data_IF_299093207049
#
_entry.id   IF_299093207049
#
_cell.length_a   1.000
_cell.length_b   1.000
_cell.length_c   1.000
_cell.angle_alpha   90.00
_cell.angle_beta   90.00
_cell.angle_gamma   90.00
#
_symmetry.space_group_name_H-M   'P 1'
#
loop_
_entity.id
_entity.type
_entity.pdbx_description
1 polymer ?
#
# COMPACT_ATOMS: atom_id res chain seq x y z
N UNK A 1 17.87 -16.13 4.19
CA UNK A 1 17.69 -16.07 2.67
C UNK A 1 17.09 -14.49 1.95
N UNK A 2 18.33 -14.36 1.24
CA UNK A 2 18.05 -12.69 0.45
C UNK A 2 16.74 -13.12 -0.54
N UNK A 3 16.04 -12.41 0.18
CA UNK A 3 14.75 -12.28 -1.37
C UNK A 3 14.91 -11.46 -2.21
N UNK A 4 14.52 -12.16 -3.31
CA UNK A 4 15.03 -11.62 -4.02
C UNK A 4 14.16 -10.24 -4.56
N UNK A 5 14.81 -9.59 -5.13
CA UNK A 5 14.71 -8.21 -5.43
C UNK A 5 14.17 -7.90 -6.28
N UNK A 6 12.81 -6.95 -6.43
CA UNK A 6 11.99 -6.94 -7.28
C UNK A 6 11.62 -5.41 -8.39
N UNK A 7 12.25 -5.60 -9.44
CA UNK A 7 12.45 -4.54 -10.46
C UNK A 7 11.56 -3.76 -10.73
N UNK A 8 11.57 -2.74 -10.62
CA UNK A 8 10.61 -1.74 -11.36
C UNK A 8 11.35 -0.46 -12.35
N UNK A 9 10.26 -0.32 -12.83
CA UNK A 9 10.71 0.64 -14.61
C UNK A 9 9.84 2.13 -13.84
N UNK A 10 10.50 3.04 -13.87
CA UNK A 10 9.72 3.97 -13.42
C UNK A 10 9.25 5.38 -14.73
N UNK A 11 8.50 5.28 -15.42
CA UNK A 11 8.06 6.04 -16.94
C UNK A 11 7.06 7.19 -16.49
N UNK A 12 8.35 8.33 -16.84
CA UNK A 12 7.52 10.15 -16.43
C UNK A 12 8.28 10.92 -17.33
N UNK A 13 7.76 11.94 -17.91
CA UNK A 13 8.07 12.61 -18.82
C UNK A 13 8.86 13.70 -18.40
N UNK A 14 8.77 14.25 -17.30
CA UNK A 14 9.69 14.85 -16.50
C UNK A 14 10.81 14.37 -15.31
N UNK A 15 11.56 14.63 -15.73
CA UNK A 15 13.47 13.80 -15.47
C UNK A 15 13.21 14.16 -14.13
N UNK A 16 13.16 14.74 -13.34
CA UNK A 16 12.95 15.40 -11.61
C UNK A 16 11.98 14.49 -10.97
N UNK A 17 10.60 14.42 -11.72
CA UNK A 17 9.37 13.21 -11.24
C UNK A 17 9.87 12.14 -11.10
N UNK A 18 10.52 11.67 -12.51
CA UNK A 18 10.80 10.37 -12.55
C UNK A 18 12.00 10.53 -11.38
N UNK A 19 12.89 11.04 -11.28
CA UNK A 19 13.87 10.70 -10.24
C UNK A 19 13.69 10.86 -8.71
N UNK A 20 12.05 11.34 -8.18
CA UNK A 20 11.37 11.80 -7.40
C UNK A 20 11.29 10.37 -7.28
N UNK A 21 10.10 9.62 -7.96
CA UNK A 21 9.32 8.34 -7.91
C UNK A 21 10.23 7.13 -7.71
N UNK A 22 11.39 7.12 -8.24
CA UNK A 22 13.29 6.38 -8.19
C UNK A 22 13.28 6.42 -6.47
N UNK A 23 13.63 7.46 -6.74
CA UNK A 23 13.63 7.93 -4.66
C UNK A 23 13.22 7.04 -4.54
N UNK A 24 11.94 7.33 -3.83
CA UNK A 24 10.54 6.37 -3.15
C UNK A 24 10.57 5.45 -3.41
N UNK A 25 10.72 4.35 -4.43
CA UNK A 25 10.82 3.07 -4.81
C UNK A 25 12.39 2.44 -3.89
N UNK A 26 13.52 3.04 -4.15
CA UNK A 26 14.54 2.59 -3.72
C UNK A 26 14.95 2.77 -2.16
N UNK A 27 13.77 3.37 -1.55
CA UNK A 27 13.60 3.19 0.05
C UNK A 27 12.59 2.65 0.42
N UNK A 28 12.18 1.22 -0.17
CA UNK A 28 10.90 0.45 0.23
C UNK A 28 11.55 -0.85 -0.16
N UNK A 29 11.71 -1.49 1.16
CA UNK A 29 12.59 -2.58 1.12
C UNK A 29 12.01 -3.90 0.40
N UNK A 30 13.02 -4.68 -0.44
CA UNK A 30 13.12 -5.59 -1.50
C UNK A 30 12.50 -4.80 -2.67
N UNK A 31 13.08 -4.05 -3.03
CA UNK A 31 12.54 -3.03 -4.22
C UNK A 31 13.95 -2.17 -5.12
N UNK A 32 14.51 -1.98 -6.03
CA UNK A 32 14.94 -1.35 -6.89
C UNK A 32 14.77 -0.89 -8.25
N UNK A 33 15.17 0.29 -8.63
CA UNK A 33 14.87 0.49 -10.30
C UNK A 33 15.64 -0.21 -10.44
N UNK A 34 15.35 -0.08 -12.13
CA UNK A 34 15.88 -0.94 -12.98
C UNK A 34 15.62 0.08 -14.42
N UNK A 35 15.37 0.95 -14.42
CA UNK A 35 15.56 2.07 -15.51
C UNK A 35 14.55 3.00 -15.35
N UNK A 36 14.97 4.26 -15.85
CA UNK A 36 13.44 5.23 -16.02
C UNK A 36 13.06 5.94 -17.18
N UNK A 37 12.37 5.75 -17.77
CA UNK A 37 12.06 5.97 -19.33
C UNK A 37 11.25 7.63 -19.27
N UNK A 38 11.48 7.94 -20.15
CA UNK A 38 10.34 9.50 -20.44
C UNK A 38 9.96 9.98 -21.45
N UNK A 39 9.35 8.68 -22.56
CA UNK A 39 8.40 8.43 -23.65
C UNK A 39 7.96 7.25 -23.45
N UNK A 40 6.94 7.24 -24.41
CA UNK A 40 6.37 5.70 -24.45
C UNK A 40 7.12 4.68 -25.44
N UNK A 41 8.01 4.88 -26.29
CA UNK A 41 8.91 4.60 -26.84
C UNK A 41 9.57 3.61 -26.10
N UNK A 42 10.65 4.44 -25.62
CA UNK A 42 11.83 4.20 -24.35
C UNK A 42 11.20 3.55 -23.08
N UNK A 43 10.03 3.37 -22.64
CA UNK A 43 9.34 2.78 -21.95
C UNK A 43 9.13 1.21 -22.23
N UNK A 44 8.70 0.90 -23.35
CA UNK A 44 8.45 -0.19 -24.22
C UNK A 44 9.75 -1.09 -24.23
N UNK A 45 10.40 -0.32 -24.62
CA UNK A 45 12.18 -1.06 -25.23
C UNK A 45 12.62 -1.33 -23.61
N UNK A 46 12.43 -0.38 -22.56
CA UNK A 46 12.90 -1.10 -21.61
C UNK A 46 12.77 -2.04 -21.01
N UNK A 47 10.90 -2.23 -20.90
CA UNK A 47 10.32 -2.76 -20.16
C UNK A 47 10.51 -4.18 -20.67
N UNK A 48 10.76 -4.12 -22.27
CA UNK A 48 11.39 -5.71 -22.99
C UNK A 48 12.89 -6.10 -22.59
N UNK A 49 13.62 -5.61 -22.75
CA UNK A 49 14.79 -5.19 -22.15
C UNK A 49 15.07 -5.55 -20.52
N UNK A 50 14.42 -5.08 -19.64
CA UNK A 50 14.41 -5.21 -18.46
C UNK A 50 13.88 -6.27 -17.21
N UNK A 51 12.36 -6.84 -17.82
CA UNK A 51 11.59 -7.18 -17.93
C UNK A 51 10.93 -7.10 -16.28
N UNK A 52 10.45 -5.94 -15.95
CA UNK A 52 10.19 -5.56 -14.63
C UNK A 52 8.91 -6.22 -13.96
N UNK A 53 9.34 -6.28 -12.34
CA UNK A 53 8.19 -6.89 -12.05
C UNK A 53 6.60 -5.67 -11.52
N UNK A 54 7.37 -4.54 -11.77
CA UNK A 54 6.52 -3.44 -11.78
C UNK A 54 6.73 -2.07 -12.51
N UNK A 55 5.63 -1.43 -12.91
CA UNK A 55 6.01 -0.31 -13.73
C UNK A 55 5.15 0.93 -13.12
N UNK A 56 5.83 1.74 -12.83
CA UNK A 56 5.17 2.76 -12.11
C UNK A 56 4.70 4.13 -13.59
N UNK A 57 4.04 4.86 -14.20
CA UNK A 57 3.49 4.66 -15.47
C UNK A 57 2.53 6.42 -15.05
N UNK A 58 2.99 6.99 -15.67
CA UNK A 58 2.30 8.56 -15.91
C UNK A 58 1.44 8.66 -17.65
N UNK A 59 0.61 8.84 -17.43
CA UNK A 59 -0.63 8.57 -18.67
C UNK A 59 -0.03 9.66 -19.70
N UNK A 60 0.49 10.88 -19.39
CA UNK A 60 1.14 12.02 -20.40
C UNK A 60 2.64 11.85 -20.60
N UNK A 61 2.78 11.10 -21.70
CA UNK A 61 3.99 11.12 -22.64
C UNK A 61 4.34 11.56 -23.36
N UNK A 62 5.41 12.49 -23.89
CA UNK A 62 5.54 13.42 -25.06
C UNK A 62 5.16 12.31 -26.34
N UNK A 63 5.17 11.14 -26.86
CA UNK A 63 5.04 10.57 -28.27
C UNK A 63 4.09 9.50 -27.62
N UNK A 64 3.01 9.93 -27.12
CA UNK A 64 1.68 8.59 -26.94
C UNK A 64 1.05 9.10 -25.41
N UNK A 65 0.21 7.87 -25.16
CA UNK A 65 -0.83 7.65 -24.15
C UNK A 65 -0.02 6.66 -23.37
N UNK A 66 0.64 7.08 -22.15
CA UNK A 66 0.89 6.27 -20.76
C UNK A 66 -0.45 4.72 -20.79
N UNK A 67 -1.28 5.01 -21.44
CA UNK A 67 -2.13 3.98 -21.24
C UNK A 67 -2.37 3.07 -22.36
N UNK A 68 -2.23 3.49 -23.44
CA UNK A 68 -1.54 2.38 -24.42
C UNK A 68 -0.49 1.84 -23.96
N UNK A 69 0.25 2.31 -23.66
CA UNK A 69 1.80 1.42 -22.75
C UNK A 69 1.49 0.64 -21.75
N UNK A 70 0.83 0.91 -21.04
CA UNK A 70 0.26 -0.08 -20.29
C UNK A 70 -1.04 -1.20 -20.94
N UNK A 71 -1.81 -1.06 -21.73
CA UNK A 71 -2.38 -2.12 -22.65
C UNK A 71 -1.23 -2.85 -23.41
N UNK A 72 -0.37 -2.43 -23.52
CA UNK A 72 0.64 -3.22 -24.40
C UNK A 72 1.39 -4.16 -23.78
N UNK A 73 2.17 -3.32 -22.34
CA UNK A 73 2.69 -4.47 -21.74
C UNK A 73 1.54 -5.54 -21.15
N UNK A 74 0.49 -5.18 -20.72
CA UNK A 74 -0.54 -6.15 -20.37
C UNK A 74 -1.07 -7.31 -21.02
N UNK A 75 -0.71 -7.06 -22.46
CA UNK A 75 -1.06 -8.30 -23.41
C UNK A 75 0.13 -9.07 -23.46
N UNK A 76 1.36 -8.68 -23.09
CA UNK A 76 2.27 -9.36 -22.83
C UNK A 76 2.08 -10.90 -22.15
N UNK A 77 3.01 -11.98 -22.42
CA UNK A 77 2.72 -13.82 -21.49
C UNK A 77 3.12 -13.57 -20.17
N UNK A 78 3.90 -12.68 -19.72
CA UNK A 78 4.39 -12.41 -18.01
C UNK A 78 4.05 -10.64 -17.91
N UNK A 79 2.77 -10.31 -18.03
CA UNK A 79 3.07 -9.04 -17.99
C UNK A 79 3.46 -8.72 -16.32
N UNK A 80 4.18 -7.17 -16.48
CA UNK A 80 4.40 -6.49 -15.30
C UNK A 80 3.06 -6.10 -14.74
N UNK A 81 3.12 -5.92 -13.41
CA UNK A 81 1.99 -5.15 -12.54
C UNK A 81 2.69 -3.45 -12.57
N UNK A 82 1.41 -2.99 -13.07
CA UNK A 82 1.18 -1.71 -13.66
C UNK A 82 0.56 -0.83 -12.53
N UNK A 83 1.44 0.12 -12.10
CA UNK A 83 1.02 1.31 -11.07
C UNK A 83 0.36 2.63 -11.89
N UNK A 84 -0.80 3.20 -12.31
CA UNK A 84 -0.51 4.44 -12.56
C UNK A 84 -0.26 6.08 -11.86
N UNK A 85 0.52 6.48 -12.10
CA UNK A 85 0.70 7.73 -11.67
C UNK A 85 0.42 8.96 -12.49
N UNK A 86 -0.75 9.75 -12.36
CA UNK A 86 -0.68 10.60 -13.00
C UNK A 86 -1.81 12.19 -12.48
N UNK A 87 -1.27 12.94 -12.62
CA UNK A 87 -1.66 14.33 -12.82
C UNK A 87 -3.50 14.21 -13.12
N UNK A 88 -4.09 13.39 -14.09
CA UNK A 88 -5.07 13.38 -14.61
C UNK A 88 -6.15 12.56 -13.47
N UNK A 89 -6.93 13.66 -13.32
CA UNK A 89 -8.05 13.47 -12.09
C UNK A 89 -9.54 12.83 -13.00
N UNK A 90 -9.45 13.03 -14.33
CA UNK A 90 -10.94 12.22 -15.28
C UNK A 90 -11.15 10.98 -14.95
N UNK A 91 -12.58 10.95 -14.56
CA UNK A 91 -12.79 9.23 -14.18
C UNK A 91 -12.97 8.30 -15.46
N UNK A 92 -12.73 9.02 -16.74
CA UNK A 92 -12.38 8.51 -17.98
C UNK A 92 -11.23 7.51 -17.76
N UNK A 93 -9.88 8.66 -17.69
CA UNK A 93 -9.14 7.99 -17.40
C UNK A 93 -8.40 7.04 -16.42
N UNK A 94 -9.18 6.90 -15.23
CA UNK A 94 -9.06 5.72 -14.05
C UNK A 94 -10.16 4.91 -14.93
N UNK A 95 -11.08 4.98 -15.24
CA UNK A 95 -12.30 3.80 -15.68
C UNK A 95 -10.94 3.20 -16.78
N UNK A 96 -10.14 3.64 -17.95
CA UNK A 96 -9.89 3.23 -18.91
C UNK A 96 -8.47 2.25 -18.34
N UNK A 97 -7.78 2.56 -16.82
CA UNK A 97 -6.63 2.28 -16.26
C UNK A 97 -7.44 0.58 -15.67
N UNK A 98 -8.33 1.00 -15.08
CA UNK A 98 -9.02 -0.06 -14.89
C UNK A 98 -9.23 -1.26 -15.56
N UNK A 99 -9.88 -0.77 -16.92
CA UNK A 99 -10.33 -1.97 -18.10
C UNK A 99 -8.86 -2.72 -18.83
N UNK A 100 -7.82 -1.58 -18.60
CA UNK A 100 -6.31 -2.49 -19.13
C UNK A 100 -5.79 -2.99 -18.28
N UNK A 101 -6.24 -3.20 -17.16
CA UNK A 101 -5.55 -3.98 -16.09
C UNK A 101 -4.52 -3.39 -14.67
N UNK A 102 -4.82 -2.45 -15.40
CA UNK A 102 -3.69 -1.57 -14.11
C UNK A 102 -3.72 -1.92 -12.17
N UNK A 103 -3.15 -2.40 -11.98
CA UNK A 103 -2.92 -3.01 -10.48
C UNK A 103 -3.29 -1.48 -9.41
N UNK A 104 -2.59 -0.41 -9.60
CA UNK A 104 -3.17 0.75 -9.01
C UNK A 104 -3.42 1.90 -10.07
N UNK A 105 -3.83 3.28 -9.30
CA UNK A 105 -3.96 4.44 -10.14
C UNK A 105 -3.43 5.54 -8.57
N UNK A 106 -2.59 6.16 -8.63
CA UNK A 106 -2.41 7.22 -7.96
C UNK A 106 -2.13 8.62 -8.72
N UNK A 107 -3.14 9.71 -7.99
CA UNK A 107 -3.21 10.93 -8.36
C UNK A 107 -1.65 11.75 -7.89
N UNK A 108 -1.58 12.41 -8.72
CA UNK A 108 -0.38 13.63 -8.66
C UNK A 108 -0.73 14.79 -7.69
N UNK A 109 -0.18 15.28 -7.14
CA UNK A 109 0.80 14.77 -5.70
C UNK A 109 0.64 14.13 -4.94
N UNK A 110 1.25 13.15 -4.66
CA UNK A 110 1.22 12.25 -3.49
C UNK A 110 2.61 11.97 -2.53
N UNK A 111 2.80 11.11 -1.05
CA UNK A 111 4.12 11.49 -0.57
C UNK A 111 4.33 9.78 -1.10
N UNK A 112 5.60 9.77 -0.51
CA UNK A 112 6.39 8.54 0.03
C UNK A 112 5.29 7.27 0.46
N UNK A 113 4.79 7.69 1.22
CA UNK A 113 3.79 6.65 1.92
C UNK A 113 2.69 5.75 1.09
N UNK A 114 2.24 6.92 0.29
CA UNK A 114 1.30 6.59 -0.94
C UNK A 114 1.98 5.39 -1.58
N UNK A 115 2.83 5.45 -2.12
CA UNK A 115 3.63 4.56 -2.70
C UNK A 115 3.94 3.30 -2.44
N UNK A 116 4.98 3.56 -1.28
CA UNK A 116 5.51 2.31 -0.77
C UNK A 116 4.16 1.59 0.25
N UNK A 117 3.22 2.07 0.43
CA UNK A 117 2.10 1.30 0.56
C UNK A 117 1.57 0.03 -0.62
N UNK A 118 1.43 0.90 -1.53
CA UNK A 118 1.12 -0.32 -3.19
C UNK A 118 2.31 -1.04 -3.30
N UNK A 119 3.29 -0.54 -3.32
CA UNK A 119 4.60 -1.95 -3.46
C UNK A 119 4.46 -3.05 -2.09
N UNK A 120 4.58 -2.52 -0.94
CA UNK A 120 4.57 -3.55 0.15
C UNK A 120 2.98 -4.32 -0.39
N UNK A 121 1.76 -3.91 -0.76
CA UNK A 121 0.51 -4.60 -1.00
C UNK A 121 1.03 -5.88 -1.79
N UNK A 122 1.78 -5.19 -3.33
CA UNK A 122 2.04 -5.96 -4.76
C UNK A 122 3.28 -7.06 -4.14
N UNK A 123 3.89 -6.73 -2.84
CA UNK A 123 5.17 -7.87 -2.93
C UNK A 123 4.45 -9.06 -1.82
N UNK A 124 3.28 -8.57 -1.01
CA UNK A 124 2.38 -9.44 -0.44
C UNK A 124 1.81 -10.55 -1.17
N UNK A 125 1.53 -9.60 -2.21
CA UNK A 125 0.44 -10.62 -3.01
C UNK A 125 0.54 -11.59 -3.58
N UNK A 126 2.14 -11.16 -4.28
CA UNK A 126 2.99 -12.24 -5.36
C UNK A 126 3.63 -12.98 -4.05
N UNK A 127 4.06 -12.93 -2.91
CA UNK A 127 4.46 -14.24 -2.00
C UNK A 127 3.24 -14.90 -1.68
N UNK A 128 2.17 -14.38 -1.45
CA UNK A 128 0.80 -15.57 -1.64
C UNK A 128 0.86 -16.40 -2.44
N UNK A 129 0.83 -15.94 -3.77
CA UNK A 129 0.54 -16.47 -4.84
C UNK A 129 1.63 -17.13 -5.06
N UNK A 130 2.82 -17.47 -5.22
CA UNK A 130 3.96 -17.72 -5.06
C UNK A 130 3.95 -19.24 -3.92
N UNK A 131 3.28 -19.32 -2.59
CA UNK A 131 3.02 -20.18 -2.01
C UNK A 131 1.70 -21.05 -2.09
N UNK A 132 0.56 -20.99 -2.96
CA UNK A 132 -0.06 -21.40 -3.44
C UNK A 132 -0.17 -22.47 -4.56
N UNK A 133 -0.49 -23.92 -4.02
CA UNK A 133 -0.94 -24.90 -4.35
C UNK A 133 -1.06 -24.07 -5.81
N UNK A 134 -1.30 -25.43 -7.20
CA UNK A 134 -1.89 -25.24 -8.07
C UNK A 134 -2.90 -25.16 -8.37
N UNK A 135 -3.96 -25.77 -7.41
CA UNK A 135 -5.22 -25.38 -7.09
C UNK A 135 -5.83 -24.50 -5.94
N UNK A 136 -6.41 -23.57 -5.97
CA UNK A 136 -6.81 -22.60 -5.14
C UNK A 136 -8.46 -22.97 -4.31
N UNK A 137 -8.52 -23.16 -3.31
CA UNK A 137 -9.51 -23.12 -2.56
C UNK A 137 -10.44 -21.56 -2.34
N UNK A 138 -11.81 -21.70 -2.87
CA UNK A 138 -12.43 -20.20 -2.78
C UNK A 138 -12.02 -18.97 -1.89
N UNK A 139 -11.55 -20.05 -0.47
CA UNK A 139 -11.18 -18.88 0.75
C UNK A 139 -9.74 -18.00 0.61
N UNK A 140 -8.91 -19.33 -0.35
CA UNK A 140 -8.07 -18.20 -1.14
C UNK A 140 -7.85 -17.13 -1.95
N UNK A 141 -8.50 -17.63 -3.22
CA UNK A 141 -8.91 -16.14 -4.17
C UNK A 141 -9.78 -15.53 -3.40
N UNK A 142 -10.37 -15.31 -2.57
CA UNK A 142 -11.35 -14.71 -1.31
C UNK A 142 -9.97 -13.62 -0.64
N UNK A 143 -8.88 -14.10 -0.42
CA UNK A 143 -8.34 -13.82 0.10
C UNK A 143 -7.25 -12.66 -0.67
N UNK A 144 -6.77 -13.32 -1.92
CA UNK A 144 -5.96 -12.83 -2.90
C UNK A 144 -6.69 -11.49 -3.30
N UNK A 145 -7.92 -12.00 -3.85
CA UNK A 145 -8.87 -10.06 -3.94
C UNK A 145 -8.86 -9.62 -3.05
N UNK A 146 -9.03 -9.85 -1.48
CA UNK A 146 -8.97 -8.82 -0.75
C UNK A 146 -7.68 -8.09 -0.66
N UNK A 147 -6.31 -8.75 -0.66
CA UNK A 147 -5.63 -8.22 -0.90
C UNK A 147 -4.75 -6.64 -1.37
N UNK A 148 -5.80 -6.72 -3.07
CA UNK A 148 -5.85 -6.17 -3.95
C UNK A 148 -7.02 -5.00 -3.92
N UNK A 149 -8.08 -5.09 -2.96
CA UNK A 149 -8.88 -4.20 -2.49
C UNK A 149 -8.24 -3.10 -0.99
N UNK A 150 -7.44 -3.76 -0.77
CA UNK A 150 -7.66 -3.20 0.73
C UNK A 150 -6.26 -2.02 0.48
N UNK A 151 -6.87 -0.58 0.22
CA UNK A 151 -5.19 -0.19 0.67
C UNK A 151 -4.52 -0.66 1.97
N UNK A 152 -3.28 -0.46 1.73
CA UNK A 152 -2.26 -0.42 2.88
C UNK A 152 -3.06 0.46 4.03
N UNK A 153 -3.34 1.56 3.28
CA UNK A 153 -4.07 2.83 3.75
C UNK A 153 -5.80 2.74 5.11
N UNK A 154 -6.25 1.41 4.61
CA UNK A 154 -7.20 1.07 5.24
C UNK A 154 -7.44 1.64 6.61
N UNK A 155 -5.81 1.47 7.03
CA UNK A 155 -5.56 1.28 8.54
C UNK A 155 -5.10 3.10 8.54
N UNK A 156 -5.52 4.06 7.46
CA UNK A 156 -4.97 5.34 7.71
C UNK A 156 -6.43 6.48 7.21
N UNK A 157 -7.37 5.97 6.83
CA UNK A 157 -8.71 6.18 6.21
C UNK A 157 -9.59 5.64 7.54
N UNK A 158 -9.54 6.98 8.03
CA UNK A 158 -10.38 6.88 9.93
C UNK A 158 -12.24 6.62 9.47
N UNK A 159 -12.74 5.52 9.65
CA UNK A 159 -14.16 5.35 9.70
C UNK A 159 -14.37 6.89 9.97
N UNK A 160 -15.98 7.44 9.55
CA UNK A 160 -16.58 9.17 10.07
C UNK A 160 -16.44 8.86 11.30
N UNK A 161 -15.56 9.94 11.31
CA UNK A 161 -15.32 10.23 13.05
C UNK A 161 -13.98 10.02 13.93
N UNK A 162 -13.21 9.26 12.65
CA UNK A 162 -11.53 9.37 13.21
C UNK A 162 -10.86 10.43 12.58
N UNK A 163 -9.78 10.93 12.51
CA UNK A 163 -8.79 11.96 12.41
C UNK A 163 -7.30 11.40 11.88
N UNK A 164 -6.96 10.91 10.99
CA UNK A 164 -5.61 10.65 11.18
C UNK A 164 -4.33 10.60 11.65
N UNK A 165 -4.55 11.94 11.97
CA UNK A 165 -3.31 12.14 12.79
C UNK A 165 -3.23 11.91 14.21
N UNK A 166 -4.59 11.58 14.48
CA UNK A 166 -4.74 11.07 15.92
C UNK A 166 -5.17 9.45 16.25
N UNK A 167 -5.25 8.62 15.05
CA UNK A 167 -5.24 7.45 14.96
C UNK A 167 -3.46 7.00 15.34
N UNK A 168 -2.46 7.72 14.21
CA UNK A 168 -1.10 7.56 14.31
C UNK A 168 -0.42 8.19 15.71
N UNK A 169 -1.21 9.07 16.08
CA UNK A 169 -0.74 9.20 17.52
C UNK A 169 -1.25 7.96 18.89
N UNK A 170 -2.36 7.14 19.12
CA UNK A 170 -2.86 6.56 19.73
C UNK A 170 -2.09 5.15 18.99
N UNK A 171 -1.91 4.52 17.72
CA UNK A 171 -1.11 3.69 17.37
C UNK A 171 0.57 3.32 18.21
N UNK A 172 1.12 4.98 17.73
CA UNK A 172 2.27 5.00 18.16
C UNK A 172 2.82 5.17 20.04
N UNK A 173 1.56 5.55 20.47
CA UNK A 173 1.56 5.34 21.85
C UNK A 173 1.59 3.71 22.29
N UNK A 174 0.71 2.78 21.75
CA UNK A 174 0.83 1.06 21.69
C UNK A 174 1.83 0.75 21.60
N UNK A 175 2.61 0.98 20.33
CA UNK A 175 3.31 0.71 19.86
C UNK A 175 4.89 1.07 20.74
N UNK A 176 5.21 1.96 21.20
CA UNK A 176 6.12 2.50 22.02
C UNK A 176 6.37 1.81 23.12
N UNK A 177 4.77 1.29 23.75
CA UNK A 177 5.17 0.61 25.15
C UNK A 177 5.49 -0.61 25.33
N UNK A 178 6.45 -0.86 25.99
CA UNK A 178 7.36 -2.22 26.49
C UNK A 178 6.00 -3.45 27.35
N UNK A 179 4.64 -2.92 27.54
CA UNK A 179 3.66 -3.38 28.13
C UNK A 179 2.11 -3.48 27.85
N UNK A 180 1.17 -3.71 27.78
CA UNK A 180 0.08 -3.75 27.52
C UNK A 180 -0.71 -2.26 28.11
N UNK A 181 -1.13 -1.72 27.48
CA UNK A 181 -1.92 -0.39 27.83
C UNK A 181 -3.58 -0.43 27.68
N UNK A 182 -4.08 0.53 29.08
CA UNK A 182 -5.59 0.95 28.65
C UNK A 182 -6.18 2.07 27.96
N UNK A 183 -7.32 2.40 27.69
CA UNK A 183 -7.81 3.33 26.74
C UNK A 183 -7.49 4.63 28.12
N UNK A 184 -7.05 4.55 29.38
CA UNK A 184 -6.87 5.93 30.16
C UNK A 184 -5.38 6.06 29.72
N UNK A 185 -4.70 5.14 30.00
CA UNK A 185 -3.02 5.55 29.95
C UNK A 185 -2.50 6.05 28.18
N UNK A 186 -3.41 5.43 27.43
CA UNK A 186 -3.12 6.14 25.91
C UNK A 186 -4.07 7.37 25.97
N UNK A 187 -5.00 7.67 26.59
CA UNK A 187 -5.31 8.68 26.61
C UNK A 187 -5.02 9.84 27.20
N UNK A 188 -4.31 9.70 27.69
CA UNK A 188 -3.00 10.71 28.77
C UNK A 188 -1.84 10.91 27.65
N UNK A 189 -1.53 10.29 27.63
CA UNK A 189 -0.43 10.12 26.57
C UNK A 189 -0.72 10.94 24.90
N UNK A 190 -1.86 10.64 25.34
CA UNK A 190 -2.03 11.26 23.54
C UNK A 190 -2.62 12.52 24.15
N UNK A 191 -2.91 13.23 25.26
CA UNK A 191 -4.07 14.12 25.37
C UNK A 191 -5.03 14.25 24.62
N UNK A 192 -5.98 13.15 24.50
CA UNK A 192 -7.23 13.02 24.20
C UNK A 192 -8.18 12.38 25.51
N UNK A 193 -9.50 12.57 25.23
CA UNK A 193 -10.60 11.71 25.96
C UNK A 193 -10.48 10.43 25.93
N UNK A 194 -10.60 9.78 26.82
CA UNK A 194 -10.74 8.57 27.70
C UNK A 194 -11.62 7.56 26.35
N UNK A 195 -12.84 7.99 26.37
CA UNK A 195 -14.01 7.84 25.03
C UNK A 195 -13.23 7.81 23.49
N UNK A 196 -12.45 8.63 23.69
CA UNK A 196 -11.73 8.72 22.15
C UNK A 196 -10.99 7.98 21.83
N UNK A 197 -9.69 7.19 23.12
CA UNK A 197 -9.01 6.68 22.96
C UNK A 197 -9.48 4.91 22.80
N UNK A 198 -10.69 4.97 23.60
CA UNK A 198 -11.33 3.80 23.35
C UNK A 198 -11.81 3.67 21.88
N UNK A 199 -12.37 4.26 21.10
CA UNK A 199 -12.72 3.96 19.86
C UNK A 199 -11.64 3.99 18.80
N UNK A 200 -10.58 4.75 19.04
CA UNK A 200 -9.17 4.26 18.19
C UNK A 200 -8.38 3.15 18.63
N UNK A 201 -8.55 2.58 19.78
CA UNK A 201 -8.28 1.28 20.39
C UNK A 201 -8.92 0.29 19.54
N UNK A 202 -10.31 0.29 19.38
CA UNK A 202 -11.53 -0.29 19.19
C UNK A 202 -11.06 -0.30 17.33
N UNK A 203 -10.75 0.19 16.95
CA UNK A 203 -10.73 0.30 15.16
C UNK A 203 -9.45 -0.04 15.04
N UNK A 204 -8.54 -0.11 15.67
CA UNK A 204 -6.63 -0.57 15.79
C UNK A 204 -6.99 -2.35 15.70
N UNK A 205 -7.53 -2.25 16.80
CA UNK A 205 -8.11 -3.85 16.95
C UNK A 205 -8.94 -4.35 16.15
N UNK A 206 -10.02 -4.38 15.26
CA UNK A 206 -10.94 -4.66 14.27
C UNK A 206 -9.77 -4.70 13.24
N UNK A 207 -8.90 -3.91 13.21
CA UNK A 207 -8.11 -3.84 12.02
C UNK A 207 -6.77 -4.99 12.17
N UNK A 208 -6.39 -5.44 13.22
CA UNK A 208 -5.59 -6.10 13.43
C UNK A 208 -3.99 -5.34 13.83
N UNK A 209 -4.22 -4.66 14.00
CA UNK A 209 -2.59 -3.61 14.69
C UNK A 209 -2.67 -3.73 16.22
N UNK A 210 -3.51 -3.76 16.95
CA UNK A 210 -3.63 -4.00 18.23
C UNK A 210 -4.35 -5.41 18.74
N UNK A 211 -3.78 -5.95 19.75
CA UNK A 211 -4.42 -7.11 20.38
C UNK A 211 -5.25 -6.47 21.83
N UNK A 212 -6.59 -6.72 21.61
CA UNK A 212 -7.04 -6.68 23.00
C UNK A 212 -6.85 -7.66 24.21
N UNK A 213 -6.65 -7.49 24.80
CA UNK A 213 -6.43 -8.89 26.60
C UNK A 213 -7.64 -8.28 27.57
N UNK A 214 -8.14 -8.99 28.40
CA UNK A 214 -9.00 -8.54 29.19
C UNK A 214 -8.02 -9.22 30.58
N UNK A 215 -7.93 -7.98 31.25
CA UNK A 215 -7.42 -8.52 32.62
C UNK A 215 -8.44 -8.27 33.86
N UNK A 216 -8.73 -9.02 34.52
CA UNK A 216 -9.81 -9.65 35.26
C UNK A 216 -8.80 -9.12 36.47
N UNK A 217 -9.57 -8.59 37.48
CA UNK A 217 -9.43 -7.85 38.74
C UNK A 217 -9.94 -8.67 39.98
N UNK A 218 -9.47 -8.31 40.84
CA UNK A 218 -9.93 -8.85 42.41
C UNK A 218 -11.76 -9.01 42.64
N UNK A 219 -12.25 -7.97 41.78
CA UNK A 219 -13.69 -7.28 41.82
C UNK A 219 -13.60 -6.68 40.90
N UNK A 220 -14.90 -6.94 39.95
CA UNK A 220 -15.21 -5.61 38.85
C UNK A 220 -15.00 -5.92 37.74
N UNK A 221 -15.87 -5.26 36.65
CA UNK A 221 -15.44 -5.36 35.58
C UNK A 221 -13.94 -5.69 34.76
N UNK A 222 -13.73 -7.12 33.94
CA UNK A 222 -12.64 -6.65 33.24
C UNK A 222 -12.17 -5.35 32.60
N UNK A 223 -10.83 -5.23 32.91
CA UNK A 223 -10.13 -4.31 31.74
C UNK A 223 -9.34 -4.72 31.17
N UNK A 224 -9.73 -3.38 29.80
CA UNK A 224 -9.21 -3.59 28.42
C UNK A 224 -8.34 -2.97 28.44
N UNK A 225 -7.39 -4.05 27.88
CA UNK A 225 -5.56 -3.64 27.99
C UNK A 225 -5.54 -4.37 26.40
N UNK A 226 -4.28 -3.37 25.16
CA UNK A 226 -4.19 -3.66 24.28
C UNK A 226 -2.74 -3.47 24.35
N UNK A 227 -2.27 -4.18 23.57
CA UNK A 227 -0.94 -4.45 22.47
C UNK A 227 -1.00 -4.66 21.32
N UNK A 228 0.50 -4.13 20.99
CA UNK A 228 0.63 -4.64 19.76
C UNK A 228 0.78 -5.88 19.27
N UNK A 229 0.25 -6.34 17.82
CA UNK A 229 -0.11 -7.59 17.15
C UNK A 229 1.28 -7.73 16.88
N UNK A 230 1.44 -9.33 16.81
CA UNK A 230 2.78 -9.75 15.84
C UNK A 230 2.58 -10.41 15.35
#
# INVERSE_FOLDING_TARGET
MSGELLDVLVVDDDYRVAAIHAAFVERVPGYRVVGEAHSAHEALELARDTKPHVVLMDIYLPDGSGLEVVRSLLDEPDPPAVIVISAAREIASVRQAMQFGALHYLVKPFGFNVLAERLVAYQRLRRRLAGLPDEAEQADVDELFGMLRAPASALNRPDKGHSAPTLELVRNAVIASADDVSAAEVAETVGISRATAQRYLSYLERHGVVKLQLRYGATGRPEHRYRRAR
#
